data_IF_013120386921
#
_entry.id   IF_013120386921
#
_cell.length_a   1.000
_cell.length_b   1.000
_cell.length_c   1.000
_cell.angle_alpha   90.00
_cell.angle_beta   90.00
_cell.angle_gamma   90.00
#
_symmetry.space_group_name_H-M   'P 1'
#
loop_
_entity.id
_entity.type
_entity.pdbx_description
1 polymer ?
#
# COMPACT_ATOMS: atom_id res chain seq x y z
N UNK A 1 17.77 -7.00 -22.09
CA UNK A 1 16.54 -8.11 -22.31
C UNK A 1 15.48 -7.46 -20.17
N UNK A 2 14.86 -7.11 -20.04
CA UNK A 2 14.48 -7.02 -18.98
C UNK A 2 12.99 -7.93 -18.79
N UNK A 3 13.11 -8.92 -18.40
CA UNK A 3 11.86 -10.43 -18.37
C UNK A 3 10.18 -8.87 -17.73
N UNK A 4 9.71 -8.83 -18.44
CA UNK A 4 8.77 -8.12 -18.14
C UNK A 4 7.12 -8.95 -18.50
N UNK A 5 7.45 -10.26 -17.74
CA UNK A 5 6.54 -11.39 -17.66
C UNK A 5 5.86 -11.41 -15.99
N UNK A 6 5.98 -10.47 -15.82
CA UNK A 6 4.91 -9.97 -14.24
C UNK A 6 3.27 -9.91 -14.55
N UNK A 7 2.42 -10.69 -14.23
CA UNK A 7 0.85 -11.30 -14.19
C UNK A 7 0.54 -10.07 -13.17
N UNK A 8 1.26 -8.89 -12.89
CA UNK A 8 0.48 -7.85 -12.19
C UNK A 8 1.33 -6.71 -12.30
N UNK A 9 0.42 -5.66 -13.52
CA UNK A 9 0.97 -4.18 -13.28
C UNK A 9 1.28 -3.19 -12.10
N UNK A 10 2.91 -2.93 -12.10
CA UNK A 10 3.12 -2.46 -11.12
C UNK A 10 2.57 -1.14 -11.26
N UNK A 11 2.05 -0.61 -10.45
CA UNK A 11 1.21 0.63 -9.95
C UNK A 11 1.57 1.53 -8.81
N UNK A 12 2.01 2.72 -8.77
CA UNK A 12 2.08 3.01 -7.25
C UNK A 12 1.05 3.83 -6.89
N UNK A 13 -0.49 3.56 -6.93
CA UNK A 13 -1.54 3.68 -7.23
C UNK A 13 -1.78 3.19 -6.32
N UNK A 14 -2.18 3.57 -4.81
CA UNK A 14 -2.61 3.16 -3.70
C UNK A 14 -3.98 2.70 -3.89
N UNK A 15 -4.86 3.27 -3.92
CA UNK A 15 -6.32 3.56 -4.65
C UNK A 15 -6.33 2.00 -5.45
N UNK A 16 -5.70 2.37 -6.51
CA UNK A 16 -6.07 1.14 -7.56
C UNK A 16 -5.71 -0.54 -6.91
N UNK A 17 -4.39 0.01 -5.91
CA UNK A 17 -3.84 -1.55 -5.27
C UNK A 17 -4.72 -1.60 -4.27
N UNK A 18 -5.68 -0.90 -3.55
CA UNK A 18 -6.35 -1.14 -2.68
C UNK A 18 -7.69 -1.97 -3.57
N UNK A 19 -8.63 -1.38 -3.97
CA UNK A 19 -9.58 -1.73 -4.91
C UNK A 19 -9.31 -3.35 -5.18
N UNK A 20 -8.27 -4.21 -5.98
CA UNK A 20 -8.16 -4.96 -6.41
C UNK A 20 -7.21 -6.14 -4.87
N UNK A 21 -7.06 -5.75 -4.51
CA UNK A 21 -6.42 -6.08 -3.03
C UNK A 21 -8.18 -6.56 -2.07
N UNK A 22 -8.97 -5.46 -1.99
CA UNK A 22 -10.39 -5.29 -1.12
C UNK A 22 -11.15 -6.58 -1.22
N UNK A 23 -10.93 -6.41 -3.27
CA UNK A 23 -11.90 -7.32 -4.16
C UNK A 23 -11.63 -8.63 -3.58
N UNK A 24 -10.82 -9.03 -3.39
CA UNK A 24 -9.77 -10.74 -2.90
C UNK A 24 -10.16 -10.57 -1.60
N UNK A 25 -9.67 -9.85 -0.71
CA UNK A 25 -9.53 -9.72 0.78
C UNK A 25 -9.91 -8.69 1.53
N UNK A 26 -11.78 -8.49 1.51
CA UNK A 26 -12.37 -7.87 2.44
C UNK A 26 -12.23 -6.65 3.39
N UNK A 27 -11.38 -7.71 4.32
CA UNK A 27 -10.99 -7.55 5.71
C UNK A 27 -9.48 -6.21 5.55
N UNK A 28 -8.79 -6.37 4.26
CA UNK A 28 -8.12 -5.19 4.19
C UNK A 28 -8.97 -4.01 3.25
N UNK A 29 -10.33 -3.57 3.29
CA UNK A 29 -10.64 -2.91 2.94
C UNK A 29 -10.68 -1.21 3.53
N UNK A 30 -10.92 -1.26 4.99
CA UNK A 30 -10.33 -0.24 5.37
C UNK A 30 -9.17 0.26 5.86
N UNK A 31 -8.01 -0.44 5.66
CA UNK A 31 -6.51 0.23 5.23
C UNK A 31 -5.78 0.28 4.30
N UNK A 32 -6.43 -0.39 2.96
CA UNK A 32 -6.38 0.26 2.17
C UNK A 32 -7.12 1.54 1.56
N UNK A 33 -8.32 2.07 1.79
CA UNK A 33 -8.47 3.40 2.00
C UNK A 33 -7.76 4.35 2.84
N UNK A 34 -7.36 3.74 3.97
CA UNK A 34 -6.33 4.93 5.11
C UNK A 34 -4.92 5.04 4.26
N UNK A 35 -4.36 4.34 3.55
CA UNK A 35 -3.09 4.79 2.69
C UNK A 35 -3.38 5.22 1.21
N UNK A 36 -4.66 5.50 0.45
CA UNK A 36 -4.73 5.46 -0.46
C UNK A 36 -4.19 7.09 -1.23
N UNK A 37 -4.51 8.47 -0.12
CA UNK A 37 -3.83 9.31 -0.15
C UNK A 37 -2.33 9.54 0.00
N UNK A 38 -1.95 8.49 0.48
CA UNK A 38 0.02 8.41 0.86
C UNK A 38 0.76 8.23 -0.99
N UNK A 39 0.18 7.98 -1.87
CA UNK A 39 0.33 8.46 -3.17
C UNK A 39 1.04 9.38 -3.90
N UNK A 40 0.19 10.16 -3.15
CA UNK A 40 0.83 11.60 -3.45
C UNK A 40 2.12 12.08 -2.75
N UNK A 41 1.93 11.94 -1.27
CA UNK A 41 3.06 11.77 -0.53
C UNK A 41 4.62 10.99 -1.19
N UNK A 42 4.41 10.02 -2.10
CA UNK A 42 5.52 9.74 -2.70
C UNK A 42 5.71 10.66 -4.07
N UNK A 43 4.94 11.30 -4.77
CA UNK A 43 5.26 12.37 -5.73
C UNK A 43 5.82 13.59 -5.29
N UNK A 44 4.88 14.00 -4.07
CA UNK A 44 5.13 15.32 -3.06
C UNK A 44 6.90 15.63 -2.48
N UNK A 45 7.05 14.34 -1.74
CA UNK A 45 8.49 14.62 -1.60
C UNK A 45 9.77 14.65 -2.45
N UNK A 46 9.32 13.95 -3.69
CA UNK A 46 10.34 13.51 -4.59
C UNK A 46 10.76 15.10 -5.79
N UNK A 47 9.43 15.33 -5.80
CA UNK A 47 9.28 16.60 -7.05
C UNK A 47 8.42 17.52 -5.96
N UNK A 48 9.30 18.52 -5.08
CA UNK A 48 8.52 19.63 -5.02
C UNK A 48 8.50 20.62 -5.73
N UNK A 49 7.28 21.26 -6.64
CA UNK A 49 6.59 21.85 -7.29
C UNK A 49 6.60 23.13 -6.69
N UNK A 50 7.05 24.56 -7.07
CA UNK A 50 7.01 25.60 -6.75
C UNK A 50 5.63 26.38 -5.96
N UNK A 51 4.41 26.31 -6.43
CA UNK A 51 2.96 25.98 -6.09
C UNK A 51 2.43 25.59 -5.10
N UNK A 52 3.31 24.69 -4.33
CA UNK A 52 2.12 23.64 -3.61
C UNK A 52 3.44 23.63 -1.84
N UNK A 53 3.07 24.24 -1.06
CA UNK A 53 3.97 24.52 0.20
C UNK A 53 3.68 22.78 0.92
N UNK A 54 3.96 21.77 0.33
CA UNK A 54 3.70 20.39 0.58
C UNK A 54 4.20 20.32 2.01
N UNK A 55 3.79 20.73 3.06
CA UNK A 55 4.48 21.07 4.60
C UNK A 55 4.62 19.72 5.45
N UNK A 56 6.21 19.14 5.50
CA UNK A 56 6.48 17.99 5.87
C UNK A 56 5.41 17.34 6.67
N UNK A 57 4.82 16.35 7.03
CA UNK A 57 3.92 15.95 7.95
C UNK A 57 4.16 16.04 9.16
N UNK A 58 3.13 16.81 10.08
CA UNK A 58 3.75 16.43 11.63
C UNK A 58 3.65 15.44 12.44
N UNK A 59 4.71 14.89 13.08
CA UNK A 59 4.90 13.75 14.14
C UNK A 59 3.47 12.78 14.27
N UNK A 60 2.25 13.76 14.57
CA UNK A 60 0.94 12.89 14.99
C UNK A 60 0.12 12.09 13.55
N UNK A 61 0.80 13.08 12.44
CA UNK A 61 0.69 12.40 11.27
C UNK A 61 1.09 10.99 10.58
N UNK A 62 2.50 11.26 10.85
CA UNK A 62 3.07 10.21 11.36
C UNK A 62 3.29 9.05 11.78
N UNK A 63 2.74 9.08 13.40
CA UNK A 63 2.62 8.12 13.89
C UNK A 63 1.04 7.24 13.40
N UNK A 64 -0.02 8.19 13.33
CA UNK A 64 -1.33 7.61 12.39
C UNK A 64 -0.90 6.68 11.27
N UNK A 65 0.26 7.06 10.93
CA UNK A 65 0.50 6.44 9.30
C UNK A 65 1.39 5.09 10.33
N UNK A 66 2.31 5.05 10.84
CA UNK A 66 2.59 3.61 11.33
C UNK A 66 1.94 3.06 12.38
N UNK A 67 0.98 3.23 12.85
CA UNK A 67 -0.57 2.92 13.33
C UNK A 67 -0.99 1.78 12.06
N UNK A 68 -1.21 2.49 11.02
CA UNK A 68 -1.91 1.85 9.74
C UNK A 68 -0.94 0.66 9.05
N UNK A 69 0.09 1.09 8.85
CA UNK A 69 1.07 0.28 8.26
C UNK A 69 1.46 -1.55 9.13
N UNK A 70 1.14 -1.11 11.02
CA UNK A 70 1.06 -2.07 11.46
C UNK A 70 0.14 -2.95 11.45
N UNK A 71 -1.10 -2.48 11.31
CA UNK A 71 -2.42 -2.87 11.18
C UNK A 71 -2.61 -3.60 10.14
N UNK A 72 -1.79 -3.40 8.32
CA UNK A 72 -1.59 -3.86 7.27
C UNK A 72 -0.64 -5.03 7.43
N UNK A 73 0.33 -4.96 7.88
CA UNK A 73 1.74 -6.14 8.26
C UNK A 73 0.60 -6.88 8.95
N UNK A 74 0.22 -6.69 9.93
CA UNK A 74 -0.46 -7.76 10.62
C UNK A 74 -1.62 -8.44 10.34
N UNK A 75 -2.26 -7.76 9.07
CA UNK A 75 -3.47 -8.69 8.52
C UNK A 75 -2.42 -9.71 7.31
N UNK A 76 -1.40 -8.75 6.56
CA UNK A 76 -1.02 -10.08 5.76
C UNK A 76 -0.27 -11.03 6.37
N UNK A 77 0.77 -10.86 7.84
CA UNK A 77 1.29 -11.57 8.30
C UNK A 77 0.08 -12.79 8.56
N UNK A 78 -1.07 -12.64 9.11
CA UNK A 78 -2.36 -13.27 9.37
C UNK A 78 -2.48 -14.05 7.81
N UNK A 79 -2.56 -13.68 6.56
CA UNK A 79 -2.27 -14.50 5.57
C UNK A 79 -1.28 -15.71 5.49
N UNK A 80 -0.25 -15.35 5.74
CA UNK A 80 0.67 -15.91 5.90
C UNK A 80 0.42 -17.49 6.53
N UNK A 81 -0.10 -17.29 7.67
CA UNK A 81 -0.21 -18.52 8.77
C UNK A 81 -1.71 -19.03 8.47
N UNK A 82 -2.17 -18.18 7.65
CA UNK A 82 -4.07 -18.89 7.42
C UNK A 82 -3.56 -19.74 6.14
N UNK A 83 -2.74 -19.53 5.33
CA UNK A 83 -2.34 -20.32 4.15
C UNK A 83 -2.46 -21.73 4.08
N UNK A 84 -3.17 -22.07 3.44
CA UNK A 84 -2.88 -23.95 3.26
C UNK A 84 -1.77 -24.18 3.09
N UNK A 85 -0.59 -24.56 3.43
CA UNK A 85 0.92 -24.93 3.33
C UNK A 85 0.75 -26.13 2.06
N UNK A 86 0.23 -25.50 0.38
CA UNK A 86 -0.05 -26.72 -0.51
C UNK A 86 -0.25 -25.21 -1.73
N UNK A 87 0.57 -25.42 -2.15
CA UNK A 87 0.75 -24.90 -3.39
C UNK A 87 1.63 -23.57 -4.20
N UNK A 88 2.83 -23.44 -3.71
CA UNK A 88 3.91 -22.68 -4.32
C UNK A 88 4.89 -23.90 -5.39
N UNK A 89 4.23 -24.47 -6.12
CA UNK A 89 5.35 -25.40 -6.96
C UNK A 89 4.76 -25.80 -8.16
N UNK A 90 4.66 -24.58 -9.12
CA UNK A 90 4.55 -24.48 -10.58
C UNK A 90 5.82 -23.61 -11.23
#
# INVERSE_FOLDING_TARGET
>A
MVWAAIPFRKTHDLSELGEKVSSVYPDFAEPAAMVERWTNWNIAYRYPADDTPDLPPSPETLFRALDVIDRLAGKVQGLRRNAPMGRLSE
#
